data_IF_584985110987
#
_entry.id   IF_584985110987
#
_cell.length_a   1.000
_cell.length_b   1.000
_cell.length_c   1.000
_cell.angle_alpha   90.00
_cell.angle_beta   90.00
_cell.angle_gamma   90.00
#
_symmetry.space_group_name_H-M   'P 1'
#
loop_
_entity.id
_entity.type
_entity.pdbx_description
1 polymer ?
#
# COMPACT_ATOMS: atom_id res chain seq x y z
N UNK A 1 -20.79 -58.29 -12.60
CA UNK A 1 -20.74 -58.48 -14.14
C UNK A 1 -20.37 -56.83 -14.69
N UNK A 2 -19.08 -57.11 -14.83
CA UNK A 2 -18.38 -55.77 -16.29
C UNK A 2 -18.14 -54.83 -15.62
N UNK A 3 -16.56 -54.91 -15.15
CA UNK A 3 -15.54 -53.80 -15.17
C UNK A 3 -15.47 -53.30 -16.65
N UNK A 4 -15.51 -51.94 -16.55
CA UNK A 4 -14.62 -51.22 -17.62
C UNK A 4 -13.47 -50.13 -17.07
N UNK A 5 -12.32 -50.46 -17.17
CA UNK A 5 -11.10 -49.93 -16.56
C UNK A 5 -10.78 -49.08 -17.94
N UNK A 6 -10.59 -47.58 -17.68
CA UNK A 6 -9.79 -46.57 -18.28
C UNK A 6 -8.50 -46.44 -18.16
N UNK A 7 -7.77 -46.43 -19.40
CA UNK A 7 -6.40 -46.62 -19.01
C UNK A 7 -5.89 -45.27 -20.24
N UNK A 8 -5.40 -44.28 -19.84
CA UNK A 8 -5.01 -43.15 -20.07
C UNK A 8 -3.49 -43.07 -20.78
N UNK A 9 -3.24 -43.31 -22.26
CA UNK A 9 -2.02 -43.81 -22.98
C UNK A 9 -1.10 -42.75 -22.93
N UNK A 10 -0.05 -42.50 -22.39
CA UNK A 10 1.20 -41.40 -22.35
C UNK A 10 1.08 -41.78 -23.45
N UNK A 11 1.55 -40.43 -24.51
CA UNK A 11 2.40 -41.01 -25.94
C UNK A 11 3.37 -39.69 -25.34
N UNK A 12 5.11 -40.47 -25.26
CA UNK A 12 6.44 -39.57 -25.43
C UNK A 12 5.95 -39.47 -27.12
N UNK A 13 6.84 -38.45 -27.34
CA UNK A 13 7.31 -38.40 -28.76
C UNK A 13 8.49 -37.34 -28.75
N UNK A 14 9.90 -38.34 -28.81
CA UNK A 14 11.25 -37.63 -28.38
C UNK A 14 11.16 -37.27 -30.32
N UNK A 15 11.71 -36.20 -30.86
CA UNK A 15 11.97 -35.70 -31.58
C UNK A 15 13.68 -34.43 -31.45
N UNK A 16 14.55 -35.25 -31.35
CA UNK A 16 15.72 -34.58 -31.81
C UNK A 16 15.57 -33.23 -32.77
N UNK A 17 15.78 -32.29 -32.38
CA UNK A 17 16.74 -31.80 -33.54
C UNK A 17 17.31 -30.02 -32.80
N UNK A 18 18.40 -30.47 -32.90
CA UNK A 18 19.63 -29.05 -32.33
C UNK A 18 19.02 -28.27 -33.77
N UNK A 19 18.57 -26.80 -33.08
CA UNK A 19 18.82 -26.05 -34.12
C UNK A 19 19.39 -24.81 -32.95
N UNK A 20 20.91 -24.65 -33.25
CA UNK A 20 21.04 -23.33 -32.23
C UNK A 20 20.55 -22.16 -32.76
N UNK A 21 19.62 -21.13 -32.53
CA UNK A 21 19.51 -20.13 -32.49
C UNK A 21 19.93 -19.45 -31.09
N UNK A 22 20.69 -18.77 -31.36
CA UNK A 22 21.13 -17.43 -30.75
C UNK A 22 20.32 -16.15 -30.99
N UNK A 23 18.96 -16.06 -30.27
CA UNK A 23 17.87 -14.93 -30.21
C UNK A 23 18.81 -14.18 -29.60
N UNK A 24 19.80 -13.52 -30.16
CA UNK A 24 19.84 -11.76 -29.97
C UNK A 24 18.90 -11.02 -29.36
N UNK A 25 19.29 -11.28 -28.41
CA UNK A 25 18.58 -10.19 -27.57
C UNK A 25 18.54 -9.11 -28.05
N UNK A 26 17.46 -7.96 -28.63
CA UNK A 26 17.61 -6.83 -29.61
C UNK A 26 17.49 -5.66 -28.70
N UNK A 27 18.98 -5.68 -28.52
CA UNK A 27 19.17 -4.38 -27.62
C UNK A 27 18.82 -3.39 -28.67
N UNK A 28 17.99 -2.36 -28.20
CA UNK A 28 17.27 -1.23 -29.03
C UNK A 28 16.52 -1.12 -29.55
N UNK A 29 14.96 -1.43 -29.12
CA UNK A 29 14.49 -0.89 -30.27
C UNK A 29 14.28 0.69 -30.68
N UNK A 30 14.84 1.20 -31.28
CA UNK A 30 14.87 2.35 -32.43
C UNK A 30 13.43 3.17 -31.99
N UNK A 31 13.36 4.27 -30.94
CA UNK A 31 12.10 5.21 -31.05
C UNK A 31 12.10 5.44 -32.60
N UNK A 32 11.09 4.94 -33.25
CA UNK A 32 10.33 5.34 -33.84
C UNK A 32 10.53 7.03 -34.10
N UNK A 33 10.83 7.65 -35.19
CA UNK A 33 10.36 9.25 -35.28
C UNK A 33 8.81 9.80 -35.18
N UNK A 34 8.46 8.59 -35.52
CA UNK A 34 6.68 8.75 -35.42
C UNK A 34 6.30 8.69 -34.17
N UNK A 35 7.03 8.48 -32.72
CA UNK A 35 6.52 8.91 -31.65
C UNK A 35 6.67 10.33 -31.23
N UNK A 36 7.27 11.26 -31.98
CA UNK A 36 7.66 12.55 -31.20
C UNK A 36 6.28 12.92 -31.69
N UNK A 37 5.76 14.06 -30.66
CA UNK A 37 4.32 14.59 -31.08
C UNK A 37 4.77 15.48 -32.44
N UNK A 38 3.57 15.78 -33.37
CA UNK A 38 4.18 16.68 -34.28
C UNK A 38 4.27 18.57 -33.22
N UNK A 39 3.83 18.25 -32.06
CA UNK A 39 4.05 20.12 -31.46
C UNK A 39 5.45 19.99 -30.63
N UNK A 40 6.44 19.27 -31.00
CA UNK A 40 7.27 19.37 -29.58
C UNK A 40 7.67 21.06 -29.03
N UNK A 41 7.15 21.85 -29.64
CA UNK A 41 7.36 23.48 -29.21
C UNK A 41 6.25 23.76 -28.10
N UNK A 42 5.68 23.18 -27.86
CA UNK A 42 4.35 23.20 -26.36
C UNK A 42 4.45 22.14 -25.72
N UNK A 43 5.11 21.19 -25.91
CA UNK A 43 5.76 20.24 -24.20
C UNK A 43 6.24 21.23 -23.35
N UNK A 44 5.47 21.08 -21.94
CA UNK A 44 6.22 21.49 -21.44
C UNK A 44 6.59 20.61 -20.49
N UNK A 45 8.07 20.32 -20.50
CA UNK A 45 8.92 19.14 -19.43
C UNK A 45 9.12 19.99 -17.86
N UNK A 46 8.95 19.12 -17.17
CA UNK A 46 9.61 19.22 -15.67
C UNK A 46 11.12 19.18 -15.90
N UNK A 47 11.86 19.76 -16.27
CA UNK A 47 13.15 19.11 -16.55
C UNK A 47 14.25 18.88 -15.26
N UNK A 48 13.32 19.59 -14.00
CA UNK A 48 14.44 19.57 -12.92
C UNK A 48 14.29 17.67 -12.60
N UNK A 49 13.46 16.81 -13.02
CA UNK A 49 13.50 15.24 -13.09
C UNK A 49 15.18 15.13 -13.06
N UNK A 50 15.18 15.30 -14.57
CA UNK A 50 16.74 14.54 -14.45
C UNK A 50 17.86 14.66 -13.14
N UNK A 51 17.78 16.07 -12.63
CA UNK A 51 18.74 16.01 -11.32
C UNK A 51 18.17 15.60 -10.35
N UNK A 52 17.10 14.91 -10.31
CA UNK A 52 16.83 13.42 -9.16
C UNK A 52 17.19 12.49 -9.47
N UNK A 53 17.52 11.95 -11.15
CA UNK A 53 17.59 10.63 -11.35
C UNK A 53 19.12 10.21 -10.96
N UNK A 54 19.12 9.04 -10.89
CA UNK A 54 20.46 8.69 -11.54
C UNK A 54 20.79 8.03 -12.47
N UNK A 55 21.21 9.21 -12.96
CA UNK A 55 21.37 8.72 -14.94
C UNK A 55 22.69 7.24 -14.96
N UNK A 56 23.64 7.16 -13.95
CA UNK A 56 24.09 5.74 -14.51
C UNK A 56 23.33 4.59 -13.66
N UNK A 57 22.06 4.56 -13.27
CA UNK A 57 21.41 3.32 -13.40
C UNK A 57 21.23 2.24 -14.26
N UNK A 58 21.26 1.32 -13.93
CA UNK A 58 20.71 0.79 -15.13
C UNK A 58 20.01 0.45 -16.05
N UNK A 59 19.43 0.63 -16.99
CA UNK A 59 18.15 0.85 -18.05
C UNK A 59 18.00 2.01 -18.31
N UNK A 60 18.75 3.29 -17.95
CA UNK A 60 18.93 4.98 -18.18
C UNK A 60 19.57 5.22 -19.40
N UNK A 61 20.38 4.27 -19.88
CA UNK A 61 21.59 4.42 -20.44
C UNK A 61 20.86 5.50 -21.88
N UNK A 62 19.82 5.43 -22.49
CA UNK A 62 19.39 6.05 -23.41
C UNK A 62 18.36 7.39 -22.61
N UNK A 63 18.25 7.49 -21.89
CA UNK A 63 18.03 8.58 -20.09
C UNK A 63 18.96 9.62 -20.95
N UNK A 64 20.05 9.48 -20.19
CA UNK A 64 21.36 10.00 -20.07
C UNK A 64 21.91 10.37 -21.47
N UNK A 65 21.68 9.45 -22.46
CA UNK A 65 22.17 10.10 -23.57
C UNK A 65 21.54 11.53 -24.26
N UNK A 66 20.09 11.39 -24.14
CA UNK A 66 19.45 12.43 -24.80
C UNK A 66 20.15 13.45 -23.85
N UNK A 67 19.90 13.23 -22.19
CA UNK A 67 19.77 14.36 -21.89
C UNK A 67 21.02 15.30 -21.99
N UNK A 68 22.36 14.65 -22.19
CA UNK A 68 23.55 15.22 -22.03
C UNK A 68 23.53 15.59 -23.77
N UNK A 69 22.42 15.21 -24.34
CA UNK A 69 22.82 16.21 -26.16
C UNK A 69 21.69 16.99 -25.86
N UNK A 70 21.27 17.74 -25.11
CA UNK A 70 20.34 18.62 -24.57
C UNK A 70 18.73 18.25 -25.03
N UNK A 71 18.69 16.90 -25.41
CA UNK A 71 17.50 16.50 -26.30
C UNK A 71 16.10 16.17 -25.17
N UNK A 72 16.04 16.92 -23.91
CA UNK A 72 15.41 16.39 -22.94
C UNK A 72 14.26 15.71 -23.32
N UNK A 73 13.27 16.16 -24.39
CA UNK A 73 12.26 15.19 -24.40
C UNK A 73 12.22 14.40 -24.98
N UNK A 74 13.19 13.95 -25.64
CA UNK A 74 13.26 12.55 -26.02
C UNK A 74 14.23 11.43 -24.79
N UNK A 75 14.69 12.16 -24.03
CA UNK A 75 15.31 11.96 -22.73
C UNK A 75 14.15 11.19 -21.85
N UNK A 76 13.00 12.24 -21.91
CA UNK A 76 11.79 11.96 -21.11
C UNK A 76 10.74 10.91 -21.49
N UNK A 77 10.91 10.99 -23.32
CA UNK A 77 10.58 9.98 -23.77
C UNK A 77 10.93 8.49 -23.59
N UNK A 78 12.26 8.78 -23.42
CA UNK A 78 13.01 6.78 -23.18
C UNK A 78 12.59 6.85 -21.81
N UNK A 79 12.75 7.69 -20.75
CA UNK A 79 12.18 7.27 -19.25
C UNK A 79 10.71 6.84 -18.77
N UNK A 80 10.13 7.55 -19.79
CA UNK A 80 8.68 6.83 -19.77
C UNK A 80 8.75 5.02 -20.71
N UNK A 81 9.22 4.57 -21.59
CA UNK A 81 9.53 3.86 -21.86
C UNK A 81 10.40 2.75 -20.98
N UNK A 82 11.44 3.15 -20.19
CA UNK A 82 12.18 2.52 -19.06
C UNK A 82 11.01 2.21 -18.34
N UNK A 83 9.92 3.16 -17.54
CA UNK A 83 9.27 2.75 -16.54
C UNK A 83 7.90 1.86 -16.71
N UNK A 84 7.40 1.76 -18.61
CA UNK A 84 6.65 0.88 -18.88
C UNK A 84 7.35 -0.49 -18.99
N UNK A 85 8.32 -0.46 -19.03
CA UNK A 85 9.42 -1.73 -19.18
C UNK A 85 9.85 -2.73 -17.58
N UNK A 86 10.75 -1.63 -17.25
CA UNK A 86 11.25 -2.22 -16.38
C UNK A 86 10.27 -3.21 -15.06
N UNK A 87 10.85 -4.32 -14.72
CA UNK A 87 11.02 -5.33 -14.08
C UNK A 87 11.57 -5.61 -12.54
N UNK A 88 12.87 -3.91 -12.15
CA UNK A 88 14.06 -4.39 -11.42
C UNK A 88 13.27 -3.88 -10.11
N UNK A 89 11.64 -3.69 -9.58
CA UNK A 89 11.22 -3.51 -8.49
C UNK A 89 9.73 -4.55 -8.50
N UNK A 90 9.68 -5.12 -7.13
CA UNK A 90 8.36 -6.07 -7.11
C UNK A 90 7.39 -5.44 -5.62
N UNK A 91 6.32 -5.13 -5.85
CA UNK A 91 5.19 -4.08 -5.15
C UNK A 91 4.18 -5.90 -4.90
N UNK A 92 4.46 -6.26 -3.83
CA UNK A 92 3.59 -7.48 -3.18
C UNK A 92 2.30 -7.43 -2.59
N UNK A 93 2.26 -5.96 -2.61
CA UNK A 93 0.65 -5.90 -2.70
C UNK A 93 -0.27 -5.07 -3.57
N UNK A 94 0.69 -5.18 -4.69
CA UNK A 94 -0.18 -4.36 -5.70
C UNK A 94 -0.39 -6.03 -6.66
N UNK A 95 -1.81 -5.51 -7.22
CA UNK A 95 -2.24 -7.01 -8.25
C UNK A 95 -2.55 -6.07 -9.44
N UNK A 96 -1.67 -6.14 -10.71
CA UNK A 96 -2.53 -5.58 -11.80
C UNK A 96 -3.58 -6.79 -12.41
N UNK A 97 -3.59 -8.13 -12.09
CA UNK A 97 -4.54 -8.78 -12.96
C UNK A 97 -5.50 -9.10 -12.32
N UNK A 98 -6.02 -9.53 -11.22
CA UNK A 98 -7.21 -9.70 -10.36
C UNK A 98 -7.55 -8.53 -9.20
N UNK A 99 -8.06 -7.33 -9.96
CA UNK A 99 -8.17 -6.11 -9.44
C UNK A 99 -9.94 -6.44 -9.17
N UNK A 100 -10.06 -6.39 -7.82
CA UNK A 100 -11.61 -6.72 -6.73
C UNK A 100 -11.30 -5.23 -6.95
N UNK A 101 -12.62 -4.60 -7.58
CA UNK A 101 -13.43 -3.41 -6.87
C UNK A 101 -14.41 -3.48 -5.72
N UNK A 102 -14.40 -2.55 -4.58
CA UNK A 102 -14.83 -2.08 -3.67
C UNK A 102 -16.07 -1.68 -4.04
N UNK A 103 -17.63 -2.55 -3.31
CA UNK A 103 -18.53 -2.55 -3.54
C UNK A 103 -19.06 -0.88 -2.89
N UNK A 104 -18.35 -1.04 -1.40
CA UNK A 104 -19.00 0.44 -0.44
C UNK A 104 -19.58 -0.48 0.27
N UNK A 105 -20.19 -0.46 1.42
CA UNK A 105 -21.35 -0.32 2.26
C UNK A 105 -23.12 0.11 1.83
N UNK A 106 -23.86 -1.21 1.03
CA UNK A 106 -25.21 -1.08 0.96
C UNK A 106 -26.17 -0.35 1.60
N UNK A 107 -25.76 -0.08 3.10
CA UNK A 107 -26.44 0.39 4.15
C UNK A 107 -26.42 2.08 4.31
N UNK A 108 -25.71 2.70 3.64
CA UNK A 108 -25.64 3.93 3.74
C UNK A 108 -26.35 4.55 2.41
N UNK A 109 -27.17 6.15 2.58
CA UNK A 109 -27.56 6.53 1.32
C UNK A 109 -26.70 6.68 0.26
N UNK A 110 -25.32 7.01 0.68
CA UNK A 110 -24.35 6.96 -0.17
C UNK A 110 -23.32 5.51 -0.07
N UNK A 111 -23.05 4.76 -1.37
CA UNK A 111 -22.06 3.68 -1.50
C UNK A 111 -20.69 4.14 -1.79
N UNK A 112 -19.90 4.33 -0.82
CA UNK A 112 -18.41 4.80 -0.86
C UNK A 112 -17.58 3.67 -1.66
N UNK A 113 -18.21 2.45 -2.45
CA UNK A 113 -17.67 1.90 -3.30
C UNK A 113 -16.47 2.54 -4.40
N UNK A 114 -15.33 1.97 -4.69
CA UNK A 114 -14.51 2.18 -6.34
C UNK A 114 -15.20 2.76 -6.90
N UNK A 115 -16.10 2.72 -7.24
CA UNK A 115 -16.55 2.98 -8.43
C UNK A 115 -17.03 4.32 -8.44
N UNK A 116 -18.18 4.58 -6.97
CA UNK A 116 -18.80 5.64 -6.93
C UNK A 116 -17.79 6.88 -6.65
N UNK A 117 -16.85 6.18 -5.49
CA UNK A 117 -15.84 7.26 -5.13
C UNK A 117 -15.30 7.48 -6.73
N UNK A 118 -14.68 7.30 -7.39
CA UNK A 118 -13.90 7.17 -8.73
C UNK A 118 -15.11 8.25 -9.61
N UNK A 119 -16.24 7.82 -9.49
CA UNK A 119 -17.41 8.70 -10.68
C UNK A 119 -17.40 10.39 -9.74
N UNK A 120 -17.34 10.25 -8.47
CA UNK A 120 -17.54 11.65 -7.79
C UNK A 120 -16.33 12.19 -7.95
N UNK A 121 -15.14 11.89 -8.30
CA UNK A 121 -13.80 12.30 -8.22
C UNK A 121 -13.97 13.02 -9.63
N UNK A 122 -14.79 12.90 -10.99
CA UNK A 122 -14.73 13.11 -11.97
C UNK A 122 -15.86 15.03 -11.83
N UNK A 123 -16.83 14.93 -11.18
CA UNK A 123 -17.54 15.96 -10.46
C UNK A 123 -16.54 16.92 -9.76
N UNK A 124 -15.29 16.78 -9.25
CA UNK A 124 -14.83 17.43 -8.14
C UNK A 124 -15.44 17.07 -6.58
N UNK A 125 -15.49 16.11 -6.59
CA UNK A 125 -16.41 15.76 -5.62
C UNK A 125 -15.17 14.75 -4.71
N UNK A 126 -14.36 15.24 -3.59
CA UNK A 126 -13.39 13.94 -3.20
C UNK A 126 -13.73 13.55 -1.57
N UNK A 127 -13.77 12.38 -2.27
CA UNK A 127 -13.67 11.27 -0.99
C UNK A 127 -13.23 11.83 -0.21
N UNK A 128 -13.61 11.92 1.49
CA UNK A 128 -12.53 11.80 2.55
C UNK A 128 -13.30 10.87 3.67
N UNK A 129 -13.36 9.54 4.08
CA UNK A 129 -13.44 8.64 4.78
C UNK A 129 -14.11 9.42 5.82
N UNK A 130 -15.56 9.04 6.25
CA UNK A 130 -16.28 9.34 7.65
C UNK A 130 -16.58 11.19 7.19
N UNK A 131 -16.52 11.69 6.19
CA UNK A 131 -17.06 13.38 6.04
C UNK A 131 -17.90 13.02 4.52
N UNK A 132 -18.96 13.69 5.05
CA UNK A 132 -20.12 13.74 3.80
C UNK A 132 -21.05 15.31 3.76
N UNK A 133 -22.02 15.28 2.93
CA UNK A 133 -22.63 16.42 2.64
C UNK A 133 -24.01 15.89 2.40
N UNK A 134 -24.70 16.38 3.19
CA UNK A 134 -26.56 16.43 2.56
C UNK A 134 -27.24 14.77 2.92
N UNK A 135 -27.72 14.90 2.62
CA UNK A 135 -28.64 13.59 3.18
C UNK A 135 -28.56 12.33 2.43
N UNK A 136 -27.65 12.40 1.30
CA UNK A 136 -27.60 11.62 0.32
C UNK A 136 -26.00 11.15 0.50
N UNK A 137 -25.62 12.14 1.76
CA UNK A 137 -23.92 11.45 1.70
C UNK A 137 -22.71 11.74 0.75
N UNK A 138 -23.26 12.65 -0.13
CA UNK A 138 -22.18 12.90 -0.84
C UNK A 138 -20.68 13.35 -0.66
N UNK A 139 -19.69 12.78 -1.28
CA UNK A 139 -18.40 13.83 -0.64
C UNK A 139 -18.76 15.15 -1.05
N UNK A 140 -17.58 16.08 -0.17
CA UNK A 140 -18.21 17.50 -0.64
C UNK A 140 -17.06 17.71 -1.31
N UNK A 141 -17.93 18.81 -2.31
CA UNK A 141 -17.29 19.50 -3.67
C UNK A 141 -16.14 20.45 -2.98
N UNK A 142 -15.40 20.55 -4.39
CA UNK A 142 -14.04 21.48 -4.03
C UNK A 142 -13.93 22.49 -5.18
N UNK A 143 -15.12 22.60 -6.11
CA UNK A 143 -15.21 23.49 -7.12
C UNK A 143 -15.56 22.57 -8.22
N UNK A 144 -15.08 22.73 -9.62
CA UNK A 144 -15.07 22.64 -10.92
C UNK A 144 -13.53 22.60 -11.88
N UNK A 145 -13.16 21.95 -12.83
CA UNK A 145 -12.47 22.21 -14.01
C UNK A 145 -12.16 23.21 -13.72
N UNK A 146 -10.28 23.42 -13.78
CA UNK A 146 -9.63 24.99 -13.52
C UNK A 146 -10.04 25.83 -12.73
N UNK A 147 -10.73 25.18 -11.14
CA UNK A 147 -10.89 26.04 -10.21
C UNK A 147 -11.32 24.94 -9.05
N UNK A 148 -10.30 24.27 -8.60
CA UNK A 148 -10.25 23.72 -7.45
C UNK A 148 -10.10 24.45 -6.55
N UNK A 149 -11.00 24.79 -5.10
CA UNK A 149 -10.57 25.54 -3.68
C UNK A 149 -10.28 24.04 -2.74
N UNK A 150 -9.24 23.97 -2.27
CA UNK A 150 -8.36 23.22 -1.44
C UNK A 150 -8.82 23.04 -0.21
N UNK A 151 -9.24 24.64 0.49
CA UNK A 151 -9.92 25.46 0.95
C UNK A 151 -11.13 25.18 1.77
N UNK A 152 -11.77 25.02 0.53
CA UNK A 152 -13.20 25.38 0.41
C UNK A 152 -13.85 24.90 1.58
N UNK A 153 -13.96 23.49 2.25
CA UNK A 153 -14.93 23.39 2.96
C UNK A 153 -13.86 23.18 4.75
N UNK A 154 -13.01 24.15 4.83
CA UNK A 154 -12.34 24.11 5.82
C UNK A 154 -13.41 24.45 7.39
N UNK A 155 -14.69 24.79 6.83
CA UNK A 155 -15.55 25.01 8.13
C UNK A 155 -15.54 23.60 8.36
N UNK A 156 -15.97 22.33 8.30
CA UNK A 156 -15.81 20.71 7.95
C UNK A 156 -15.40 20.85 9.60
N UNK A 157 -13.85 20.76 9.04
CA UNK A 157 -12.92 20.67 10.67
C UNK A 157 -11.13 20.68 10.38
N UNK A 158 -10.48 20.41 11.13
CA UNK A 158 -9.21 20.57 10.76
C UNK A 158 -9.03 18.75 10.23
N UNK A 159 -9.26 18.25 10.76
CA UNK A 159 -9.29 16.72 10.36
C UNK A 159 -10.01 16.73 9.17
N UNK A 160 -10.80 16.82 8.76
CA UNK A 160 -11.22 16.55 7.37
C UNK A 160 -10.76 17.54 6.21
N UNK A 161 -9.54 18.22 6.41
CA UNK A 161 -8.94 19.34 5.70
C UNK A 161 -7.85 17.86 5.73
N UNK A 162 -7.42 17.75 6.76
CA UNK A 162 -5.94 16.81 6.62
C UNK A 162 -6.45 15.58 6.11
N UNK A 163 -7.16 14.79 5.95
CA UNK A 163 -7.36 13.43 5.35
C UNK A 163 -7.45 13.82 4.04
N UNK A 164 -8.34 15.24 3.46
CA UNK A 164 -8.42 15.55 2.11
C UNK A 164 -6.86 15.40 1.17
N UNK A 165 -6.14 15.78 1.80
CA UNK A 165 -4.70 15.76 1.25
C UNK A 165 -3.77 14.69 1.75
N UNK A 166 -4.88 13.47 1.61
CA UNK A 166 -4.32 11.75 1.14
C UNK A 166 -4.53 11.65 -0.05
N UNK A 167 -5.65 12.22 -0.46
CA UNK A 167 -5.90 11.94 -2.00
C UNK A 167 -6.62 10.22 -1.81
N UNK A 168 -7.12 9.85 -0.95
CA UNK A 168 -8.19 8.70 -0.86
C UNK A 168 -8.86 8.46 -1.98
N UNK A 169 -9.07 9.18 -2.89
CA UNK A 169 -10.16 8.98 -4.37
C UNK A 169 -9.29 8.48 -5.40
N UNK A 170 -7.89 8.80 -5.69
CA UNK A 170 -7.24 8.31 -6.84
C UNK A 170 -6.86 6.48 -6.88
N UNK A 171 -6.50 6.34 -5.73
CA UNK A 171 -6.43 4.63 -6.30
C UNK A 171 -7.97 3.99 -6.74
N UNK A 172 -9.00 4.30 -5.66
CA UNK A 172 -10.32 3.88 -6.54
C UNK A 172 -10.41 4.25 -8.05
N UNK A 173 -10.02 5.40 -8.56
CA UNK A 173 -9.69 5.91 -9.97
C UNK A 173 -9.32 5.03 -10.55
N UNK A 174 -7.88 4.81 -10.41
CA UNK A 174 -6.89 3.95 -10.69
C UNK A 174 -7.29 1.73 -11.23
N UNK A 175 -8.06 1.80 -10.17
CA UNK A 175 -9.00 0.37 -10.18
C UNK A 175 -9.77 0.72 -11.24
N UNK A 176 -10.90 1.85 -11.29
CA UNK A 176 -11.73 1.63 -12.21
C UNK A 176 -11.06 1.71 -13.74
N UNK A 177 -10.40 2.91 -13.90
CA UNK A 177 -9.66 3.06 -14.60
C UNK A 177 -9.34 1.13 -15.32
N UNK A 178 -8.73 0.79 -14.69
CA UNK A 178 -7.24 -0.75 -14.80
C UNK A 178 -8.73 -1.80 -15.40
N UNK A 179 -9.95 -1.68 -14.84
CA UNK A 179 -11.17 -2.76 -15.46
C UNK A 179 -11.97 -2.25 -16.10
N UNK A 180 -11.86 -0.85 -16.73
CA UNK A 180 -12.89 -0.30 -17.44
C UNK A 180 -12.47 0.40 -19.08
N UNK A 181 -11.00 0.41 -18.75
CA UNK A 181 -10.10 1.30 -19.83
C UNK A 181 -10.63 2.66 -20.17
N UNK A 182 -11.39 3.20 -19.29
CA UNK A 182 -12.25 4.71 -19.74
C UNK A 182 -10.73 5.84 -18.77
N UNK A 183 -10.20 6.09 -20.07
CA UNK A 183 -9.42 7.27 -20.25
C UNK A 183 -10.05 8.61 -19.32
N UNK A 184 -11.09 8.71 -19.37
CA UNK A 184 -11.41 9.77 -18.02
C UNK A 184 -10.64 10.10 -16.75
N UNK A 185 -10.80 8.76 -15.94
CA UNK A 185 -10.28 8.41 -14.85
C UNK A 185 -8.92 8.53 -14.52
N UNK A 186 -7.76 8.76 -15.77
CA UNK A 186 -6.39 8.63 -15.57
C UNK A 186 -6.45 10.49 -16.08
N UNK A 187 -7.04 11.32 -17.40
CA UNK A 187 -7.73 12.45 -17.00
C UNK A 187 -7.53 13.57 -15.94
N UNK A 188 -8.54 12.57 -15.03
CA UNK A 188 -9.17 13.12 -13.79
C UNK A 188 -8.16 13.17 -12.94
N UNK A 189 -7.19 12.33 -12.73
CA UNK A 189 -6.13 12.09 -11.96
C UNK A 189 -5.13 13.12 -12.07
N UNK A 190 -4.73 13.27 -13.55
CA UNK A 190 -3.37 14.15 -13.73
C UNK A 190 -3.82 15.51 -13.79
N UNK A 191 -4.88 16.02 -14.38
CA UNK A 191 -5.87 17.33 -13.90
C UNK A 191 -5.49 17.66 -12.22
N UNK A 192 -6.14 17.51 -11.78
CA UNK A 192 -6.57 17.22 -10.24
C UNK A 192 -5.15 17.17 -9.39
N UNK A 193 -4.39 16.06 -10.06
CA UNK A 193 -3.08 16.17 -9.04
C UNK A 193 -2.03 17.42 -9.35
N UNK A 194 -1.67 17.65 -10.75
CA UNK A 194 -1.53 18.96 -11.50
C UNK A 194 -1.60 20.07 -10.43
N UNK A 195 -3.22 20.45 -10.81
CA UNK A 195 -3.71 21.11 -9.94
C UNK A 195 -3.14 21.58 -8.17
N UNK A 196 -3.39 20.51 -7.96
CA UNK A 196 -2.67 20.44 -6.61
C UNK A 196 -1.31 20.94 -6.05
N UNK A 197 -0.29 20.15 -7.43
CA UNK A 197 1.08 19.96 -7.10
C UNK A 197 1.33 21.81 -7.23
N UNK A 198 0.41 22.42 -7.92
CA UNK A 198 1.27 24.19 -8.26
C UNK A 198 -0.35 24.36 -6.72
N UNK A 199 -0.93 24.68 -6.20
CA UNK A 199 -1.48 25.28 -5.05
C UNK A 199 -1.04 24.94 -3.58
N UNK A 200 -0.54 23.68 -3.48
CA UNK A 200 -0.03 23.50 -2.56
C UNK A 200 2.01 23.15 -2.59
N UNK A 201 2.44 23.97 -2.91
CA UNK A 201 4.22 23.72 -2.82
C UNK A 201 4.30 23.51 -1.65
N UNK A 202 5.91 22.46 -1.63
CA UNK A 202 6.19 22.59 -0.22
C UNK A 202 6.57 23.18 0.91
N UNK A 203 6.26 23.69 1.66
CA UNK A 203 6.66 25.17 2.53
C UNK A 203 8.26 25.22 2.59
N UNK A 204 8.27 26.43 2.60
CA UNK A 204 10.19 27.00 3.35
C UNK A 204 10.10 26.44 4.33
N UNK A 205 9.51 26.83 5.34
CA UNK A 205 9.92 26.34 7.35
C UNK A 205 9.58 25.04 7.56
N UNK A 206 9.01 24.25 6.44
CA UNK A 206 8.82 22.85 7.29
C UNK A 206 7.55 22.30 7.25
N UNK A 207 7.02 21.43 8.22
CA UNK A 207 6.30 21.25 8.05
C UNK A 207 4.93 21.70 8.06
N UNK A 208 3.54 21.69 7.67
CA UNK A 208 1.96 22.40 7.91
C UNK A 208 1.10 21.40 8.81
N UNK A 209 0.12 21.78 8.95
CA UNK A 209 -0.27 21.03 9.91
C UNK A 209 -1.72 20.37 8.49
N UNK A 210 -1.25 20.65 7.45
CA UNK A 210 -2.51 19.93 6.41
C UNK A 210 -2.00 19.46 5.57
N UNK A 211 -1.22 20.33 4.06
CA UNK A 211 -1.03 19.36 3.06
C UNK A 211 0.19 18.80 2.88
N UNK A 212 1.18 19.32 3.73
CA UNK A 212 3.04 18.53 4.11
C UNK A 212 2.87 18.76 5.54
N UNK A 213 1.85 18.10 6.49
CA UNK A 213 2.31 17.07 7.51
C UNK A 213 2.29 15.76 7.03
N UNK A 214 3.48 15.14 7.90
CA UNK A 214 4.17 13.86 7.56
C UNK A 214 3.30 13.05 7.14
N UNK A 215 2.23 12.54 8.18
CA UNK A 215 1.15 11.44 7.79
C UNK A 215 0.49 11.48 6.10
N UNK A 216 0.77 12.44 6.42
CA UNK A 216 -0.55 12.83 4.74
C UNK A 216 0.51 12.44 3.68
N UNK A 217 1.81 13.45 3.94
CA UNK A 217 3.06 12.91 2.86
C UNK A 217 2.98 11.42 2.74
N UNK A 218 3.59 10.60 3.81
CA UNK A 218 3.54 9.61 3.86
C UNK A 218 2.40 8.63 3.04
N UNK A 219 1.29 8.93 3.52
CA UNK A 219 0.49 8.35 2.57
C UNK A 219 0.16 8.19 0.99
N UNK A 220 0.30 9.97 0.78
CA UNK A 220 0.27 9.92 -0.74
C UNK A 220 1.71 9.21 -1.14
N UNK A 221 2.95 9.28 -1.25
CA UNK A 221 4.06 8.41 -1.25
C UNK A 221 3.65 6.86 -1.82
N UNK A 222 2.83 6.40 -0.29
CA UNK A 222 2.92 5.02 -0.53
C UNK A 222 1.42 4.78 -2.00
N UNK A 223 0.48 5.35 -1.80
CA UNK A 223 0.11 5.52 -3.12
C UNK A 223 0.14 5.66 -4.52
N UNK A 224 1.45 6.77 -4.38
CA UNK A 224 1.94 7.42 -5.70
C UNK A 224 2.88 6.42 -6.47
N UNK A 225 3.06 5.16 -6.00
CA UNK A 225 4.10 4.49 -6.45
C UNK A 225 3.18 2.97 -6.80
N UNK A 226 1.92 2.91 -6.36
CA UNK A 226 0.84 2.32 -6.75
C UNK A 226 0.22 2.93 -8.19
N UNK A 227 -0.09 4.20 -7.96
CA UNK A 227 -0.80 5.28 -9.37
C UNK A 227 0.17 4.66 -10.35
N UNK A 228 1.44 4.92 -10.10
CA UNK A 228 2.14 4.78 -11.61
C UNK A 228 2.11 3.49 -12.11
N UNK A 229 2.11 2.47 -11.38
CA UNK A 229 1.94 1.03 -11.57
C UNK A 229 0.87 1.07 -12.58
N UNK A 230 -0.28 1.48 -11.88
CA UNK A 230 -1.89 1.73 -12.44
C UNK A 230 -1.98 2.22 -13.63
N UNK A 231 -1.40 3.22 -14.17
CA UNK A 231 -1.49 4.47 -15.20
C UNK A 231 -0.75 4.28 -16.40
N UNK A 232 0.77 3.70 -15.92
CA UNK A 232 2.06 3.96 -16.83
C UNK A 232 1.70 3.69 -18.24
N UNK A 233 0.97 2.21 -18.40
CA UNK A 233 0.37 2.09 -20.25
C UNK A 233 -0.48 3.20 -20.69
N UNK A 234 -1.23 3.95 -20.30
CA UNK A 234 -2.27 4.67 -20.46
C UNK A 234 -1.21 6.02 -21.85
N UNK A 235 -2.25 6.24 -22.86
CA UNK A 235 -2.15 7.20 -23.75
C UNK A 235 -2.05 8.70 -23.20
N UNK A 236 -2.38 8.71 -22.21
CA UNK A 236 -2.81 10.02 -21.40
C UNK A 236 -1.47 9.99 -20.37
N UNK A 237 -0.81 8.92 -20.23
CA UNK A 237 0.37 9.47 -19.04
C UNK A 237 1.45 9.51 -20.01
N UNK A 238 1.79 10.45 -20.34
CA UNK A 238 2.88 11.56 -21.30
C UNK A 238 4.14 11.55 -20.63
N UNK A 239 4.73 12.07 -21.09
CA UNK A 239 6.41 12.08 -20.67
C UNK A 239 6.70 13.26 -19.74
N UNK A 240 5.53 14.62 -20.55
CA UNK A 240 5.43 15.69 -19.45
C UNK A 240 5.26 15.14 -17.96
N UNK A 241 4.06 14.47 -17.99
CA UNK A 241 3.34 14.25 -17.05
C UNK A 241 4.30 13.21 -15.77
N UNK A 242 4.35 12.24 -16.64
CA UNK A 242 6.40 11.77 -15.44
C UNK A 242 7.09 12.46 -15.44
N UNK A 243 7.59 13.49 -16.04
CA UNK A 243 8.70 14.42 -15.16
C UNK A 243 8.05 15.26 -13.90
N UNK A 244 7.15 15.92 -14.31
CA UNK A 244 5.97 16.14 -13.11
C UNK A 244 5.75 15.43 -11.85
N UNK A 245 5.57 14.52 -12.15
CA UNK A 245 4.96 13.41 -11.22
C UNK A 245 6.13 13.21 -10.06
N UNK A 246 7.69 12.27 -11.04
CA UNK A 246 7.99 11.93 -10.40
C UNK A 246 9.44 13.52 -9.61
N UNK A 247 9.15 14.24 -10.23
CA UNK A 247 10.11 15.29 -9.52
C UNK A 247 9.00 15.86 -7.65
N UNK A 248 7.76 15.33 -8.30
CA UNK A 248 6.91 15.89 -7.33
C UNK A 248 6.98 15.19 -6.33
N UNK A 249 7.12 13.57 -6.44
CA UNK A 249 7.47 12.35 -6.06
C UNK A 249 8.84 12.58 -4.93
N UNK A 250 9.75 12.59 -5.71
CA UNK A 250 11.09 13.07 -5.11
C UNK A 250 11.20 13.90 -3.82
N UNK A 251 10.68 15.56 -4.01
CA UNK A 251 10.40 16.39 -3.13
C UNK A 251 10.04 15.87 -1.63
N UNK A 252 8.88 14.99 -2.31
CA UNK A 252 7.80 14.68 -1.14
C UNK A 252 8.68 13.30 0.18
N UNK A 253 9.63 12.38 -1.01
CA UNK A 253 10.44 11.88 -0.04
C UNK A 253 11.51 12.26 0.92
N UNK A 254 12.26 13.27 0.46
CA UNK A 254 13.15 14.16 0.51
C UNK A 254 12.54 14.73 1.64
N UNK A 255 11.44 15.90 1.49
CA UNK A 255 10.92 16.15 2.40
C UNK A 255 10.30 15.05 4.18
N UNK A 256 10.34 13.95 3.85
CA UNK A 256 10.16 13.43 4.63
C UNK A 256 11.78 12.72 5.17
N UNK A 257 12.55 12.72 4.90
CA UNK A 257 14.22 12.46 5.48
C UNK A 257 14.05 13.65 6.43
N UNK A 258 13.99 14.84 5.53
CA UNK A 258 14.36 16.36 6.11
C UNK A 258 13.65 16.48 7.86
N UNK A 259 12.38 15.97 7.73
CA UNK A 259 11.33 16.24 8.68
C UNK A 259 10.97 15.33 8.99
N UNK A 260 11.46 14.29 10.26
CA UNK A 260 10.78 13.34 10.66
C UNK A 260 10.14 13.66 11.79
N UNK A 261 8.95 12.86 11.77
CA UNK A 261 8.17 13.36 13.02
C UNK A 261 8.76 13.02 14.21
N UNK A 262 8.68 13.68 15.23
CA UNK A 262 9.33 13.57 16.50
C UNK A 262 8.98 12.73 17.43
N UNK A 263 8.03 12.30 17.60
CA UNK A 263 7.12 11.46 18.54
C UNK A 263 7.44 9.96 18.02
N UNK A 264 7.42 8.81 18.84
CA UNK A 264 7.02 7.30 18.56
C UNK A 264 5.21 7.23 18.28
N UNK A 265 5.39 6.77 17.50
CA UNK A 265 3.92 6.28 17.18
C UNK A 265 3.84 5.90 15.71
N UNK A 266 2.12 5.96 15.49
CA UNK A 266 1.58 5.29 14.02
C UNK A 266 2.47 6.63 12.89
N UNK A 267 2.19 7.50 13.38
CA UNK A 267 2.92 8.47 11.96
C UNK A 267 3.93 7.82 11.54
N UNK A 268 4.86 7.96 12.66
CA UNK A 268 6.38 8.03 12.16
C UNK A 268 6.35 6.31 11.62
N UNK A 269 5.75 5.29 12.21
CA UNK A 269 5.87 4.30 11.47
C UNK A 269 5.17 4.23 10.07
N UNK A 270 4.41 5.07 9.83
CA UNK A 270 3.29 5.21 8.26
C UNK A 270 4.90 5.94 7.63
N UNK A 271 5.78 6.98 8.57
CA UNK A 271 6.62 7.25 7.26
C UNK A 271 8.01 6.45 7.23
N UNK A 272 8.57 5.72 8.03
CA UNK A 272 9.51 4.58 7.50
C UNK A 272 8.53 3.86 6.53
N UNK A 273 7.66 3.38 6.63
CA UNK A 273 6.83 2.69 5.06
C UNK A 273 6.95 3.24 4.32
N UNK A 274 6.43 4.84 3.99
CA UNK A 274 6.63 5.36 2.83
C UNK A 274 7.85 5.36 2.37
N UNK A 275 8.74 5.91 3.20
CA UNK A 275 10.32 5.81 2.76
C UNK A 275 11.11 4.55 2.10
N UNK A 276 10.42 3.13 2.66
CA UNK A 276 11.38 2.47 2.71
C UNK A 276 9.94 2.10 1.09
N UNK A 277 9.01 2.17 0.99
CA UNK A 277 8.23 2.14 -0.35
C UNK A 277 8.63 2.83 -1.70
N UNK A 278 9.02 3.78 -1.30
CA UNK A 278 9.85 5.00 -2.42
C UNK A 278 11.41 4.74 -2.77
N UNK A 279 12.45 3.74 -1.36
CA UNK A 279 13.66 3.35 -1.75
C UNK A 279 13.44 2.61 -2.67
N UNK A 280 12.44 1.09 -2.17
CA UNK A 280 12.73 0.14 -3.33
C UNK A 280 12.02 0.33 -4.23
N UNK A 281 10.79 0.99 -4.35
CA UNK A 281 10.10 1.35 -5.42
C UNK A 281 10.33 2.14 -6.63
N UNK A 282 11.21 2.94 -6.69
CA UNK A 282 11.48 4.16 -7.08
C UNK A 282 13.26 4.09 -7.04
N UNK A 283 13.97 2.69 -7.34
CA UNK A 283 15.75 3.00 -7.23
C UNK A 283 16.08 3.75 -8.19
N UNK A 284 16.10 3.94 -9.22
CA UNK A 284 16.53 5.32 -10.16
C UNK A 284 16.45 6.54 -9.79
N UNK A 285 15.67 7.25 -8.68
CA UNK A 285 16.08 8.01 -8.42
C UNK A 285 17.15 8.03 -7.08
N UNK A 286 17.83 9.44 -7.43
CA UNK A 286 19.44 9.19 -6.59
C UNK A 286 19.33 9.12 -5.21
N UNK A 287 17.96 9.72 -4.54
CA UNK A 287 18.22 9.44 -3.03
C UNK A 287 17.40 8.43 -2.76
N UNK A 288 16.87 7.59 -3.42
CA UNK A 288 16.33 5.99 -3.19
C UNK A 288 17.23 5.43 -2.17
N UNK A 289 18.46 5.15 -2.23
CA UNK A 289 19.19 4.41 -1.12
C UNK A 289 19.17 5.20 0.26
N UNK A 290 18.94 6.67 0.60
CA UNK A 290 19.19 7.29 1.59
C UNK A 290 17.59 7.30 2.02
N UNK A 291 16.43 6.87 1.13
CA UNK A 291 15.21 6.95 1.76
C UNK A 291 14.63 5.45 2.62
N UNK A 292 15.29 4.65 1.60
CA UNK A 292 15.59 2.90 2.45
C UNK A 292 16.32 2.82 3.69
N UNK A 293 17.52 3.26 3.35
CA UNK A 293 18.16 3.58 5.08
C UNK A 293 17.28 4.22 6.02
N UNK A 294 16.68 5.25 5.96
CA UNK A 294 16.05 6.27 6.97
C UNK A 294 15.23 5.21 7.21
N UNK A 295 14.35 5.02 6.24
CA UNK A 295 12.68 4.38 6.68
C UNK A 295 13.28 2.75 7.36
N UNK A 296 14.18 1.75 6.82
CA UNK A 296 15.00 0.51 7.71
C UNK A 296 15.00 1.12 9.13
N UNK A 297 16.02 2.42 9.17
CA UNK A 297 16.17 2.81 10.45
C UNK A 297 14.73 3.25 11.53
N UNK A 298 14.58 4.04 10.91
CA UNK A 298 12.58 3.89 11.39
C UNK A 298 12.09 3.22 11.82
N UNK A 299 11.61 2.09 10.92
CA UNK A 299 10.87 0.68 11.29
C UNK A 299 11.74 -0.20 12.57
N UNK A 300 13.24 -0.58 12.24
CA UNK A 300 13.72 -1.01 13.30
C UNK A 300 13.64 -0.23 14.80
N UNK A 301 13.60 0.81 14.45
CA UNK A 301 13.18 1.24 16.31
C UNK A 301 11.39 1.11 16.36
N UNK A 302 11.10 1.64 15.57
CA UNK A 302 9.68 1.75 16.22
C UNK A 302 9.27 0.35 16.30
N UNK A 303 9.41 -0.57 15.54
CA UNK A 303 8.93 -2.23 16.11
C UNK A 303 9.27 -2.46 17.60
N UNK A 304 10.19 -2.38 17.93
CA UNK A 304 10.63 -1.72 19.15
C UNK A 304 10.20 -1.10 20.28
N UNK A 305 9.61 0.03 19.78
CA UNK A 305 8.70 1.19 20.93
C UNK A 305 7.80 0.78 20.51
N UNK A 306 6.47 0.59 19.44
CA UNK A 306 5.15 0.10 19.42
C UNK A 306 4.77 -0.95 20.37
N UNK A 307 5.90 -1.94 20.31
CA UNK A 307 5.69 -3.14 21.15
C UNK A 307 6.54 -3.68 22.01
N UNK A 308 5.27 -3.99 23.54
CA UNK A 308 6.20 -4.31 24.50
C UNK A 308 6.84 -5.66 24.57
N UNK A 309 7.66 -6.23 25.22
CA UNK A 309 8.62 -7.60 25.28
C UNK A 309 7.08 -8.42 25.15
N UNK A 310 6.02 -8.49 25.91
CA UNK A 310 5.49 -9.40 25.63
C UNK A 310 4.39 -9.34 24.75
N UNK A 311 4.38 -8.70 23.75
CA UNK A 311 4.08 -8.64 22.20
C UNK A 311 3.13 -7.68 22.05
N UNK A 312 2.36 -6.72 23.37
CA UNK A 312 1.20 -5.72 23.14
C UNK A 312 2.18 -4.54 22.32
N UNK A 313 0.98 -3.79 21.93
CA UNK A 313 1.26 -2.62 21.43
C UNK A 313 1.13 -1.42 22.66
N UNK A 314 1.67 -0.29 22.77
CA UNK A 314 2.19 0.50 23.68
C UNK A 314 0.72 1.16 24.21
N UNK A 315 -0.47 1.31 23.31
CA UNK A 315 -1.37 1.76 23.80
C UNK A 315 -2.74 0.78 24.31
N UNK A 316 -2.37 -0.31 24.45
CA UNK A 316 -3.24 -1.73 24.83
C UNK A 316 -4.31 -1.25 24.38
N UNK A 317 -4.49 -1.68 23.18
CA UNK A 317 -6.15 -1.31 22.39
C UNK A 317 -5.86 -2.20 21.31
N UNK A 318 -6.48 -2.92 20.95
CA UNK A 318 -6.11 -4.44 20.54
C UNK A 318 -7.12 -3.49 18.80
N UNK A 319 -7.59 -2.77 18.93
CA UNK A 319 -7.82 -2.06 17.37
C UNK A 319 -6.56 -1.49 16.94
N UNK A 320 -5.31 -0.98 17.63
CA UNK A 320 -4.43 -0.28 17.27
C UNK A 320 -3.22 -1.40 16.92
N UNK A 321 -3.35 -2.24 17.64
CA UNK A 321 -2.65 -3.24 17.51
C UNK A 321 -1.98 -4.14 16.55
N UNK A 322 -3.85 -4.31 16.39
CA UNK A 322 -3.87 -4.72 15.10
C UNK A 322 -3.50 -4.13 13.37
N UNK A 323 -3.55 -2.87 13.47
CA UNK A 323 -2.84 -1.82 12.44
C UNK A 323 -1.83 -1.54 12.23
N UNK A 324 -0.99 -1.51 13.68
CA UNK A 324 0.47 -1.58 13.99
C UNK A 324 0.94 -2.52 13.22
N UNK A 325 0.50 -3.86 13.99
CA UNK A 325 1.09 -4.81 13.24
C UNK A 325 1.46 -5.46 11.50
N UNK A 326 -0.22 -4.99 10.77
CA UNK A 326 -0.60 -4.72 9.70
C UNK A 326 0.28 -3.85 8.96
N UNK A 327 0.50 -2.82 9.20
CA UNK A 327 2.00 -1.77 8.95
C UNK A 327 3.36 -2.53 8.71
N UNK A 328 3.47 -2.88 9.17
CA UNK A 328 5.12 -3.73 9.61
C UNK A 328 4.87 -4.97 8.86
N UNK A 329 3.47 -5.46 8.98
CA UNK A 329 3.41 -6.40 7.71
C UNK A 329 3.99 -6.00 5.83
N UNK A 330 3.28 -5.16 5.96
CA UNK A 330 3.60 -4.51 4.61
C UNK A 330 4.91 -4.05 4.16
N UNK A 331 5.18 -3.42 5.63
CA UNK A 331 7.19 -2.84 5.19
C UNK A 331 8.31 -4.71 4.75
N UNK A 332 7.56 -5.13 5.78
CA UNK A 332 8.28 -6.86 5.31
C UNK A 332 7.94 -7.14 4.30
N UNK A 333 6.77 -7.42 3.72
CA UNK A 333 6.45 -8.48 2.78
C UNK A 333 7.36 -7.46 1.57
N UNK A 334 7.16 -6.30 1.64
CA UNK A 334 8.26 -5.31 0.75
C UNK A 334 9.74 -5.60 0.51
N UNK A 335 10.18 -5.89 1.70
CA UNK A 335 12.09 -6.26 1.70
C UNK A 335 12.16 -7.28 1.58
N UNK A 336 11.17 -8.21 1.60
CA UNK A 336 11.27 -10.11 1.31
C UNK A 336 11.08 -9.79 -0.14
N UNK A 337 10.32 -9.08 -0.97
CA UNK A 337 10.05 -9.44 -2.03
C UNK A 337 11.77 -9.34 -3.05
N UNK A 338 11.68 -7.92 -2.45
CA UNK A 338 13.12 -7.30 -3.27
C UNK A 338 14.35 -7.71 -2.06
N UNK A 339 14.78 -8.59 -1.58
CA UNK A 339 15.55 -9.65 -1.08
C UNK A 339 16.34 -8.54 -0.18
N UNK A 340 15.57 -7.45 0.11
CA UNK A 340 16.35 -6.22 0.84
C UNK A 340 16.07 -7.13 2.63
N UNK A 341 16.05 -8.22 2.97
CA UNK A 341 16.09 -8.55 4.64
C UNK A 341 17.16 -8.10 5.13
N UNK A 342 18.57 -8.31 5.02
CA UNK A 342 19.86 -7.80 5.91
C UNK A 342 19.54 -5.91 6.22
N UNK A 343 18.33 -5.42 5.72
CA UNK A 343 18.49 -4.23 6.02
C UNK A 343 17.56 -3.86 7.60
N UNK A 344 16.68 -4.89 7.71
CA UNK A 344 16.18 -4.69 9.43
C UNK A 344 17.15 -5.78 10.34
N UNK A 345 16.96 -5.35 11.39
CA UNK A 345 17.43 -5.87 12.42
C UNK A 345 17.19 -6.92 12.94
N UNK A 346 18.63 -8.72 13.23
CA UNK A 346 18.01 -9.58 13.14
C UNK A 346 17.02 -9.60 14.42
N UNK A 347 16.46 -8.84 15.45
CA UNK A 347 15.27 -9.18 16.02
C UNK A 347 13.97 -8.40 15.86
N UNK A 348 13.72 -8.13 14.68
CA UNK A 348 12.60 -7.48 14.06
C UNK A 348 11.67 -8.41 13.78
N UNK A 349 11.74 -9.53 13.31
CA UNK A 349 11.06 -10.60 13.10
C UNK A 349 10.37 -11.42 14.57
N UNK A 350 11.35 -11.63 15.44
CA UNK A 350 10.99 -11.65 16.87
C UNK A 350 9.98 -10.83 17.30
N UNK A 351 10.02 -9.06 17.55
CA UNK A 351 8.89 -8.42 17.73
C UNK A 351 7.77 -8.71 17.24
N UNK A 352 7.72 -8.65 16.00
CA UNK A 352 6.72 -8.97 15.13
C UNK A 352 6.41 -10.18 15.30
N UNK A 353 6.47 -11.06 15.22
CA UNK A 353 6.44 -12.85 15.55
C UNK A 353 4.99 -12.85 16.82
N UNK A 354 5.35 -12.02 18.26
CA UNK A 354 5.53 -11.95 19.38
C UNK A 354 4.26 -11.14 19.21
N UNK A 355 3.97 -9.94 18.69
CA UNK A 355 3.00 -9.01 18.36
C UNK A 355 1.70 -10.04 17.70
N UNK A 356 1.94 -10.26 16.70
CA UNK A 356 0.78 -11.17 15.62
C UNK A 356 0.15 -12.60 16.65
N UNK A 357 0.87 -12.93 17.79
CA UNK A 357 0.47 -13.69 18.16
C UNK A 357 -0.87 -13.54 19.56
N UNK A 358 -0.28 -12.15 19.99
CA UNK A 358 -1.11 -11.71 20.62
C UNK A 358 -2.48 -12.25 20.13
N UNK A 359 -3.22 -11.79 19.23
CA UNK A 359 -4.65 -12.15 18.51
C UNK A 359 -5.31 -13.34 18.94
N UNK A 360 -4.05 -14.72 18.77
CA UNK A 360 -4.78 -16.00 18.83
C UNK A 360 -5.40 -15.51 20.30
N UNK A 361 -4.31 -14.92 21.10
CA UNK A 361 -5.10 -15.28 22.50
C UNK A 361 -6.61 -13.95 22.71
N UNK A 362 -6.67 -13.40 22.19
CA UNK A 362 -7.53 -12.10 22.20
C UNK A 362 -9.23 -12.49 20.76
N UNK A 363 -9.06 -13.76 20.19
CA UNK A 363 -10.14 -14.77 19.69
C UNK A 363 -11.11 -15.14 20.64
N UNK A 364 -11.96 -14.99 20.37
CA UNK A 364 -13.24 -15.54 21.15
C UNK A 364 -13.69 -16.44 20.53
N UNK A 365 -14.53 -17.78 21.44
CA UNK A 365 -14.42 -18.97 21.08
C UNK A 365 -15.46 -19.23 19.92
N UNK A 366 -16.85 -17.98 19.57
CA UNK A 366 -18.16 -17.67 19.31
C UNK A 366 -17.07 -17.90 17.55
N UNK A 367 -16.00 -17.58 17.45
CA UNK A 367 -15.41 -16.87 16.05
C UNK A 367 -15.24 -17.98 15.25
N UNK A 368 -15.37 -19.73 15.60
CA UNK A 368 -15.66 -20.18 15.54
C UNK A 368 -16.85 -20.90 15.04
N UNK A 369 -17.49 -20.49 15.23
CA UNK A 369 -19.02 -20.95 14.65
C UNK A 369 -19.27 -20.10 13.37
N UNK A 370 -19.92 -21.04 12.44
CA UNK A 370 -20.20 -19.89 11.22
C UNK A 370 -21.28 -19.54 11.46
N UNK A 371 -21.31 -17.75 10.76
CA UNK A 371 -22.65 -17.15 10.79
C UNK A 371 -22.53 -16.12 12.33
N UNK A 372 -21.86 -16.23 12.93
CA UNK A 372 -22.10 -15.55 14.05
C UNK A 372 -21.26 -14.45 13.95
N UNK A 373 -21.62 -13.04 14.19
CA UNK A 373 -20.98 -11.74 14.62
C UNK A 373 -20.73 -11.36 16.27
N UNK A 374 -19.24 -10.53 15.80
CA UNK A 374 -18.46 -10.51 17.29
C UNK A 374 -18.12 -9.44 17.27
N UNK A 375 -18.28 -9.08 18.53
CA UNK A 375 -17.43 -8.08 19.25
C UNK A 375 -15.78 -8.07 19.93
N UNK A 376 -15.07 -7.63 19.02
CA UNK A 376 -13.47 -7.60 19.84
C UNK A 376 -13.62 -7.16 20.91
N UNK A 377 -12.83 -7.31 22.09
CA UNK A 377 -12.71 -7.01 23.79
C UNK A 377 -12.71 -5.19 23.21
N UNK A 378 -13.31 -4.11 23.67
CA UNK A 378 -12.86 -2.82 23.74
C UNK A 378 -12.01 -2.29 24.79
N UNK A 379 -10.80 -2.73 24.86
CA UNK A 379 -9.99 -1.83 26.06
C UNK A 379 -9.62 -0.92 25.38
N UNK A 380 -9.06 0.02 26.26
CA UNK A 380 -8.71 1.57 25.99
C UNK A 380 -9.18 2.03 24.77
N UNK A 381 -8.69 2.65 23.90
CA UNK A 381 -8.98 3.73 22.64
C UNK A 381 -9.20 2.78 22.03
N UNK A 382 -10.33 1.74 22.26
CA UNK A 382 -11.22 0.72 20.79
C UNK A 382 -12.29 1.20 20.61
N UNK A 383 -12.56 1.32 19.25
CA UNK A 383 -13.83 1.37 18.54
C UNK A 383 -14.33 0.13 18.95
N UNK A 384 -15.84 0.55 19.18
CA UNK A 384 -16.76 -0.49 19.21
C UNK A 384 -17.10 -1.13 17.75
N UNK A 385 -15.83 -1.87 17.01
CA UNK A 385 -16.25 -2.25 15.63
C UNK A 385 -16.55 -3.71 16.12
N UNK A 386 -17.61 -4.49 14.94
CA UNK A 386 -17.69 -5.78 14.98
C UNK A 386 -16.48 -6.04 14.04
N UNK A 387 -15.88 -6.94 14.09
CA UNK A 387 -14.65 -7.51 13.24
C UNK A 387 -15.43 -9.08 13.10
N UNK A 388 -15.65 -9.27 11.25
CA UNK A 388 -16.37 -10.19 11.13
C UNK A 388 -15.35 -11.25 11.21
N UNK A 389 -15.56 -12.70 11.37
CA UNK A 389 -15.05 -13.77 11.12
C UNK A 389 -13.27 -13.39 9.83
N UNK A 390 -14.32 -12.90 8.96
CA UNK A 390 -13.45 -12.88 7.62
C UNK A 390 -12.40 -11.85 7.89
N UNK A 391 -12.34 -10.75 8.65
CA UNK A 391 -11.19 -9.50 9.20
C UNK A 391 -10.25 -10.24 9.96
N UNK A 392 -10.64 -11.28 10.85
CA UNK A 392 -9.84 -11.90 11.81
C UNK A 392 -9.23 -13.02 11.17
N UNK A 393 -10.01 -13.67 10.29
CA UNK A 393 -9.04 -14.65 9.41
C UNK A 393 -7.99 -14.15 8.51
N UNK A 394 -8.35 -13.12 7.69
CA UNK A 394 -7.43 -12.53 7.01
C UNK A 394 -6.13 -11.88 7.08
N UNK A 395 -5.92 -11.44 8.55
CA UNK A 395 -4.72 -11.12 9.53
C UNK A 395 -4.07 -12.46 10.29
N UNK A 396 -4.92 -13.47 10.26
CA UNK A 396 -3.94 -14.43 10.40
C UNK A 396 -3.28 -15.06 9.27
N UNK A 397 -4.00 -15.25 7.63
CA UNK A 397 -3.60 -15.30 6.65
C UNK A 397 -2.50 -14.65 6.36
N UNK A 398 -2.29 -12.89 6.84
CA UNK A 398 -1.06 -12.46 6.78
C UNK A 398 0.16 -13.05 7.22
N UNK A 399 -0.63 -13.12 8.68
CA UNK A 399 0.52 -13.67 10.08
C UNK A 399 1.05 -15.30 9.31
N UNK A 400 0.37 -15.95 8.64
CA UNK A 400 1.01 -17.01 8.22
C UNK A 400 2.16 -17.15 6.69
N UNK A 401 1.65 -15.56 5.91
CA UNK A 401 2.44 -15.47 5.30
C UNK A 401 4.18 -15.09 5.48
N UNK A 402 3.72 -14.55 6.73
CA UNK A 402 5.24 -14.27 7.31
C UNK A 402 5.91 -15.34 8.26
N UNK A 403 4.87 -16.18 8.79
CA UNK A 403 5.66 -16.93 10.05
C UNK A 403 5.00 -18.66 8.87
N UNK A 404 5.62 -19.42 7.92
CA UNK A 404 5.01 -20.11 7.30
C UNK A 404 5.61 -21.53 8.22
N UNK A 405 6.18 -21.32 9.02
CA UNK A 405 6.60 -22.45 10.10
C UNK A 405 5.34 -22.53 11.52
N UNK A 406 4.77 -21.38 11.34
CA UNK A 406 3.79 -21.22 12.30
C UNK A 406 2.35 -22.16 12.44
N UNK A 407 2.20 -23.11 12.94
CA UNK A 407 1.56 -24.13 12.97
C UNK A 407 0.38 -23.28 13.70
N UNK A 408 0.22 -22.82 14.58
CA UNK A 408 -1.14 -21.90 15.41
C UNK A 408 -1.86 -21.04 14.35
N UNK A 409 -0.44 -20.32 13.61
CA UNK A 409 -1.32 -19.58 13.00
C UNK A 409 -2.18 -20.00 11.39
N UNK A 410 -1.23 -20.99 10.87
CA UNK A 410 -2.25 -22.08 9.96
C UNK A 410 -3.68 -22.65 10.57
N UNK A 411 -3.67 -22.96 12.05
CA UNK A 411 -4.77 -22.97 12.19
C UNK A 411 -5.75 -21.98 12.38
N UNK A 412 -5.54 -21.27 12.99
CA UNK A 412 -6.35 -19.59 13.40
C UNK A 412 -6.72 -19.06 12.16
N UNK A 413 -6.12 -19.66 10.75
CA UNK A 413 -6.43 -18.70 9.56
C UNK A 413 -7.55 -19.92 9.14
N UNK A 414 -7.34 -20.80 9.11
CA UNK A 414 -8.49 -21.94 8.81
C UNK A 414 -9.72 -22.31 9.66
N UNK A 415 -9.51 -22.47 10.73
CA UNK A 415 -10.79 -22.51 11.99
C UNK A 415 -11.23 -20.97 12.19
N UNK A 416 -10.90 -20.11 12.44
CA UNK A 416 -11.73 -18.95 12.28
C UNK A 416 -12.82 -18.59 10.86
N UNK A 417 -12.43 -18.74 10.05
CA UNK A 417 -13.07 -19.01 8.34
C UNK A 417 -13.80 -20.03 8.47
N UNK A 418 -14.37 -21.16 9.82
CA UNK A 418 -15.40 -21.95 9.88
C UNK A 418 -14.91 -23.38 8.65
N UNK A 419 -13.84 -22.87 8.20
CA UNK A 419 -13.35 -24.39 7.31
C UNK A 419 -12.33 -25.54 8.05
N UNK A 420 -12.00 -26.37 7.19
CA UNK A 420 -10.56 -28.06 8.12
C UNK A 420 -9.78 -27.00 8.50
N UNK A 421 -9.77 -26.87 10.03
CA UNK A 421 -8.79 -26.99 10.34
C UNK A 421 -7.35 -27.14 10.08
N UNK A 422 -6.56 -26.73 9.78
CA UNK A 422 -5.24 -27.34 9.85
C UNK A 422 -4.21 -26.73 10.62
N UNK A 423 -2.72 -27.31 10.74
CA UNK A 423 -2.08 -26.45 11.47
C UNK A 423 -2.46 -27.35 12.88
N UNK A 424 -1.93 -26.83 14.15
CA UNK A 424 -2.02 -27.30 15.60
C UNK A 424 -2.90 -26.51 16.12
N UNK A 425 -3.95 -26.68 17.19
CA UNK A 425 -4.77 -25.53 17.99
C UNK A 425 -3.46 -25.17 18.99
N UNK A 426 -3.39 -23.80 18.94
CA UNK A 426 -2.85 -23.16 20.60
C UNK A 426 -3.06 -23.91 21.48
N UNK A 427 -2.00 -24.13 22.53
CA UNK A 427 -2.06 -24.08 23.94
C UNK A 427 -3.77 -24.06 24.98
N UNK A 428 -4.39 -24.36 25.91
CA UNK A 428 -5.17 -24.23 26.61
C UNK A 428 -4.51 -23.41 27.59
N UNK A 429 -3.48 -22.73 27.90
CA UNK A 429 -2.28 -22.31 28.36
C UNK A 429 -3.02 -21.59 29.18
N UNK A 430 -2.74 -21.02 30.26
CA UNK A 430 -2.86 -19.10 30.84
C UNK A 430 -1.88 -18.82 30.50
N UNK A 431 -2.08 -17.41 29.42
CA UNK A 431 -1.50 -16.31 28.95
C UNK A 431 -1.01 -15.31 29.91
N UNK A 432 0.20 -15.12 30.01
CA UNK A 432 -0.19 -13.72 30.56
C UNK A 432 0.61 -13.31 29.48
N UNK A 433 0.43 -11.55 29.93
CA UNK A 433 0.95 -9.90 29.30
C UNK A 433 1.07 -9.28 30.64
N UNK A 434 1.90 -9.18 31.05
CA UNK A 434 2.83 -8.76 32.60
C UNK A 434 2.88 -7.15 32.09
N UNK A 435 3.64 -6.84 31.09
CA UNK A 435 4.00 -5.65 30.84
C UNK A 435 2.48 -5.02 30.13
N UNK A 436 1.70 -5.36 29.61
CA UNK A 436 0.66 -5.03 29.14
C UNK A 436 -0.97 -5.20 29.96
N UNK A 437 -0.52 -5.85 31.08
CA UNK A 437 -1.36 -6.25 32.42
C UNK A 437 -2.62 -7.20 31.99
N UNK A 438 -2.60 -8.01 30.77
CA UNK A 438 -3.92 -8.94 30.22
C UNK A 438 -3.06 -10.36 30.78
N UNK A 439 -4.42 -10.41 31.24
CA UNK A 439 -4.35 -12.40 31.66
C UNK A 439 -5.30 -13.15 31.20
N UNK A 440 -5.00 -13.97 30.25
CA UNK A 440 -6.04 -14.52 29.56
C UNK A 440 -6.09 -16.10 29.77
N UNK A 441 -7.20 -16.61 30.27
CA UNK A 441 -7.51 -18.25 30.15
C UNK A 441 -8.61 -18.90 29.48
N UNK A 442 -8.03 -20.05 29.19
CA UNK A 442 -8.96 -20.45 28.20
C UNK A 442 -9.09 -21.93 28.28
N UNK A 443 -10.50 -22.71 28.35
CA UNK A 443 -10.42 -24.07 28.10
C UNK A 443 -10.45 -24.99 26.84
N UNK A 444 -9.81 -23.97 25.60
CA UNK A 444 -11.00 -24.69 24.93
C UNK A 444 -10.81 -23.96 23.93
N UNK A 445 -10.60 -24.53 22.16
CA UNK A 445 -10.80 -23.68 21.14
C UNK A 445 -12.01 -23.67 20.20
N UNK A 446 -13.05 -24.42 20.92
CA UNK A 446 -14.31 -25.03 20.13
C UNK A 446 -14.85 -23.73 20.36
N UNK A 447 -16.48 -23.76 19.13
CA UNK A 447 -17.47 -22.80 20.10
C UNK A 447 -18.07 -22.79 21.16
N UNK A 448 -18.23 -23.71 21.90
CA UNK A 448 -18.71 -23.79 23.49
C UNK A 448 -17.33 -23.71 24.18
N UNK A 449 -16.18 -23.68 23.94
CA UNK A 449 -15.21 -22.87 25.20
C UNK A 449 -15.72 -21.69 25.30
N UNK A 450 -14.74 -21.53 26.72
CA UNK A 450 -14.77 -20.30 27.66
C UNK A 450 -13.74 -19.72 27.39
N UNK A 451 -13.60 -18.58 27.35
CA UNK A 451 -11.77 -17.32 27.58
C UNK A 451 -12.80 -16.71 28.31
N UNK A 452 -11.73 -16.00 29.38
CA UNK A 452 -11.59 -15.00 30.48
C UNK A 452 -10.63 -14.23 30.14
N UNK A 453 -10.89 -12.87 29.83
CA UNK A 453 -9.80 -12.09 29.99
C UNK A 453 -9.95 -11.42 31.24
N UNK A 454 -8.67 -11.01 31.98
CA UNK A 454 -8.75 -10.09 33.19
C UNK A 454 -7.29 -9.23 32.65
N UNK A 455 -8.09 -8.66 33.02
CA UNK A 455 -7.36 -6.58 32.73
C UNK A 455 -6.65 -5.87 34.16
N UNK A 456 -5.68 -5.78 34.44
CA UNK A 456 -5.34 -5.23 35.25
C UNK A 456 -4.17 -3.78 35.16
N UNK A 457 -4.26 -2.82 34.23
CA UNK A 457 -3.73 -1.82 34.12
C UNK A 457 -4.76 -0.92 33.78
#
# INVERSE_FOLDING_TARGET
MKNTLFICLFAMFALSGCVDDEEEFATGGNISPELIPENKENAVLNTAVFDQLNLDYPGLEKVKQYHEAGEDYLAASALLEYYRMRANAENPALSLVNITLNKGNASNNFNDGDQNIADFALEYRFFVKGFYEGSDKKPYSLGKAGSIDWNKNASVGEEYLKQLHRHQWFIPQAKVYRVSGDEKYIKSWIEVYSDWITQNPQPAEGPNTTSWWQLQVATRLIDQVQLLEYFKHSDNFTPEWLTTFLTSFAEQADFLVKYPYAESGNILVTQGQALIAAGVLMPELKNAQNWLDKGCSIANAEVKNQFMADGWHKEMSLHYHISAVADFYETIRLIQANKLTSKLDPEFNEYLRNAAEVLIHFTYPNYFEKGADYIVPGFNDSWKSNWSRSTISKNFIKYTELFPDSEKFKYMATAVNGGNAQGKTPGNDIKVFGDAGYYVMRNGWEPSSTVMIFSNN
#
